data_IF_487564397188
#
_entry.id   IF_487564397188
#
_cell.length_a   1.000
_cell.length_b   1.000
_cell.length_c   1.000
_cell.angle_alpha   90.00
_cell.angle_beta   90.00
_cell.angle_gamma   90.00
#
_symmetry.space_group_name_H-M   'P 1'
#
loop_
_entity.id
_entity.type
_entity.pdbx_description
1 polymer ?
#
# COMPACT_ATOMS: atom_id res chain seq x y z
N UNK A 1 28.93 -24.40 7.84
CA UNK A 1 27.70 -23.17 8.19
C UNK A 1 27.60 -22.49 6.58
N UNK A 2 27.87 -22.06 5.77
CA UNK A 2 28.47 -21.14 4.93
C UNK A 2 27.32 -22.20 3.34
N UNK A 3 27.56 -23.66 3.41
CA UNK A 3 27.21 -24.81 2.39
C UNK A 3 25.68 -24.67 2.73
N UNK A 4 24.80 -24.60 3.83
CA UNK A 4 23.22 -24.62 4.31
C UNK A 4 22.87 -23.54 4.16
N UNK A 5 23.79 -22.25 4.39
CA UNK A 5 22.76 -21.31 4.21
C UNK A 5 22.73 -21.17 2.70
N UNK A 6 23.38 -21.47 1.71
CA UNK A 6 23.60 -20.96 0.40
C UNK A 6 22.59 -22.06 -0.51
N UNK A 7 22.36 -23.58 0.47
CA UNK A 7 21.03 -24.39 0.11
C UNK A 7 19.87 -23.72 0.80
N UNK A 8 19.83 -23.31 1.90
CA UNK A 8 18.45 -22.92 1.85
C UNK A 8 18.11 -22.15 1.33
N UNK A 9 19.02 -20.65 1.15
CA UNK A 9 18.68 -19.83 -0.28
C UNK A 9 18.56 -20.25 -1.58
N UNK A 10 18.48 -21.43 -1.74
CA UNK A 10 18.70 -21.69 -2.78
C UNK A 10 16.74 -22.34 -3.07
N UNK A 11 16.70 -23.50 -2.06
CA UNK A 11 15.51 -23.66 -1.93
C UNK A 11 14.17 -22.77 -1.75
N UNK A 12 14.80 -21.38 -1.31
CA UNK A 12 13.70 -20.29 -0.80
C UNK A 12 13.35 -19.93 -1.83
N UNK A 13 14.38 -19.59 -2.90
CA UNK A 13 14.17 -19.02 -4.52
C UNK A 13 13.29 -19.82 -5.06
N UNK A 14 13.06 -21.50 -5.38
CA UNK A 14 12.53 -22.36 -5.58
C UNK A 14 11.55 -22.27 -5.33
N UNK A 15 10.84 -21.96 -4.26
CA UNK A 15 9.67 -22.37 -3.35
C UNK A 15 8.67 -21.19 -3.89
N UNK A 16 9.82 -19.69 -4.16
CA UNK A 16 9.45 -18.32 -4.56
C UNK A 16 8.71 -18.58 -5.85
N UNK A 17 9.88 -19.40 -6.64
CA UNK A 17 9.39 -19.31 -8.44
C UNK A 17 8.02 -20.72 -8.25
N UNK A 18 7.50 -21.08 -7.26
CA UNK A 18 6.00 -21.90 -7.46
C UNK A 18 4.76 -20.81 -6.84
N UNK A 19 5.58 -19.83 -6.30
CA UNK A 19 4.72 -18.62 -6.22
C UNK A 19 3.86 -18.39 -7.17
N UNK A 20 2.30 -17.99 -7.63
CA UNK A 20 1.98 -17.30 -8.36
C UNK A 20 1.90 -15.76 -8.07
N UNK A 21 2.85 -14.91 -8.77
CA UNK A 21 2.91 -13.48 -8.84
C UNK A 21 2.17 -13.02 -9.79
N UNK A 22 0.82 -12.39 -9.27
CA UNK A 22 0.32 -11.64 -10.10
C UNK A 22 1.11 -11.06 -11.51
N UNK A 23 0.30 -10.38 -12.55
CA UNK A 23 0.74 -10.15 -13.31
C UNK A 23 1.15 -8.71 -13.12
N UNK A 24 2.15 -7.83 -13.62
CA UNK A 24 2.34 -6.45 -13.89
C UNK A 24 1.05 -5.64 -13.61
N UNK A 25 0.07 -5.71 -15.10
CA UNK A 25 -0.77 -5.18 -14.93
C UNK A 25 -1.92 -5.66 -13.81
N UNK A 26 -2.01 -6.47 -13.24
CA UNK A 26 -2.92 -6.37 -11.91
C UNK A 26 -2.51 -5.85 -10.73
N UNK A 27 -1.02 -5.50 -10.77
CA UNK A 27 -0.37 -4.68 -9.62
C UNK A 27 -0.85 -3.36 -9.96
N UNK A 28 -0.55 -2.81 -11.03
CA UNK A 28 -0.84 -1.25 -11.55
C UNK A 28 -2.22 -0.89 -11.65
N UNK A 29 -3.61 -2.00 -11.74
CA UNK A 29 -5.11 -1.65 -11.91
C UNK A 29 -5.10 -1.73 -9.88
N UNK A 30 -4.42 -2.46 -9.15
CA UNK A 30 -4.53 -2.22 -7.83
C UNK A 30 -4.06 -1.20 -7.07
N UNK A 31 -3.06 -0.71 -7.61
CA UNK A 31 -2.41 0.65 -6.93
C UNK A 31 -3.19 1.53 -7.78
N UNK A 32 -3.68 1.87 -8.70
CA UNK A 32 -4.60 2.40 -9.77
C UNK A 32 -6.04 2.71 -8.80
N UNK A 33 -6.69 1.65 -7.96
CA UNK A 33 -7.86 1.53 -6.79
C UNK A 33 -7.12 2.29 -5.56
N UNK A 34 -6.05 1.87 -5.40
CA UNK A 34 -5.78 2.48 -4.16
C UNK A 34 -5.19 4.12 -4.24
N UNK A 35 -4.57 4.43 -4.61
CA UNK A 35 -4.62 5.86 -5.00
C UNK A 35 -5.92 6.24 -5.36
N UNK A 36 -6.80 5.80 -5.93
CA UNK A 36 -8.33 6.60 -6.24
C UNK A 36 -9.00 6.69 -4.61
N UNK A 37 -8.86 5.64 -4.29
CA UNK A 37 -9.66 5.39 -2.59
C UNK A 37 -8.97 6.36 -1.87
N UNK A 38 -7.43 6.25 -1.69
CA UNK A 38 -7.02 7.81 -0.80
C UNK A 38 -7.11 8.71 -0.81
N UNK A 39 -7.03 9.26 -2.17
CA UNK A 39 -7.42 10.75 -2.74
C UNK A 39 -8.92 10.80 -1.87
N UNK A 40 -9.82 10.14 -2.44
CA UNK A 40 -11.15 10.56 -1.85
C UNK A 40 -11.33 10.53 -0.19
N UNK A 41 -10.44 9.70 0.81
CA UNK A 41 -10.32 9.91 1.85
C UNK A 41 -9.73 10.98 2.37
N UNK A 42 -8.38 11.35 1.52
CA UNK A 42 -7.92 12.74 1.99
C UNK A 42 -8.79 14.00 1.58
N UNK A 43 -9.17 13.83 0.41
CA UNK A 43 -10.30 15.50 -0.13
C UNK A 43 -11.35 15.35 1.40
N UNK A 44 -12.11 14.11 1.81
CA UNK A 44 -13.09 13.81 3.05
C UNK A 44 -12.23 14.74 4.22
N UNK A 45 -11.37 14.28 4.57
CA UNK A 45 -10.45 14.75 5.60
C UNK A 45 -10.13 16.20 5.55
N UNK A 46 -9.76 16.62 4.60
CA UNK A 46 -8.86 17.71 4.46
C UNK A 46 -10.13 18.73 4.80
N UNK A 47 -11.78 18.32 3.91
CA UNK A 47 -12.60 19.42 4.27
C UNK A 47 -13.05 19.25 5.58
N UNK A 48 -13.46 18.58 6.48
CA UNK A 48 -13.64 18.00 8.05
C UNK A 48 -12.85 18.99 8.65
N UNK A 49 -11.46 18.97 8.15
CA UNK A 49 -10.35 20.08 9.15
C UNK A 49 -10.58 21.55 8.61
N UNK A 50 -11.16 21.65 7.47
CA UNK A 50 -11.66 23.20 7.16
C UNK A 50 -12.91 23.71 7.64
N UNK A 51 -13.41 22.92 7.99
CA UNK A 51 -15.02 23.24 9.19
C UNK A 51 -14.81 22.69 10.11
N UNK A 52 -13.58 22.16 10.82
CA UNK A 52 -13.73 22.24 11.88
C UNK A 52 -12.65 23.70 12.54
N UNK A 53 -11.72 23.92 11.90
CA UNK A 53 -10.67 25.09 11.61
C UNK A 53 -11.60 26.75 11.70
N UNK A 54 -12.85 26.18 10.54
CA UNK A 54 -13.47 27.80 10.63
C UNK A 54 -14.77 27.70 12.02
N UNK A 55 -15.48 26.22 12.38
CA UNK A 55 -16.03 26.75 14.03
C UNK A 55 -15.25 27.01 14.69
N UNK A 56 -14.12 26.30 14.88
CA UNK A 56 -13.09 27.13 16.41
C UNK A 56 -12.76 28.55 16.06
N UNK A 57 -13.14 29.05 14.64
CA UNK A 57 -12.56 30.55 14.85
C UNK A 57 -13.33 31.29 14.71
N UNK A 58 -14.97 30.63 15.23
CA UNK A 58 -16.69 31.58 14.94
C UNK A 58 -16.90 31.03 16.54
N UNK A 59 -16.21 30.46 17.55
CA UNK A 59 -16.46 29.54 18.84
C UNK A 59 -15.41 30.98 20.07
N UNK A 60 -14.14 30.79 19.02
CA UNK A 60 -13.23 32.04 19.99
C UNK A 60 -12.73 32.96 19.14
#
# INVERSE_FOLDING_TARGET
MVKKIKSFVNDVVVEMKKVTWPTREQLMESTRVVIGTSLIITSIVFVVDQVTTWVYSFLF
#
